data_IF_512276705288
#
_entry.id   IF_512276705288
#
_cell.length_a   1.000
_cell.length_b   1.000
_cell.length_c   1.000
_cell.angle_alpha   90.00
_cell.angle_beta   90.00
_cell.angle_gamma   90.00
#
_symmetry.space_group_name_H-M   'P 1'
#
loop_
_entity.id
_entity.type
_entity.pdbx_description
1 polymer ?
#
# COMPACT_ATOMS: atom_id res chain seq x y z
N UNK A 1 12.67 25.48 -2.14
CA UNK A 1 13.89 24.69 -2.23
C UNK A 1 13.67 23.15 -1.27
N UNK A 2 12.74 22.72 -1.41
CA UNK A 2 13.16 20.85 -0.54
C UNK A 2 12.52 19.67 -1.02
N UNK A 3 13.96 19.06 -1.97
CA UNK A 3 13.65 17.64 -2.73
C UNK A 3 14.57 17.14 -3.06
N UNK A 4 15.50 17.32 -1.79
CA UNK A 4 16.57 16.41 -1.72
C UNK A 4 17.02 15.97 -0.65
N UNK A 5 16.20 15.11 0.22
CA UNK A 5 16.73 14.52 1.15
C UNK A 5 15.85 12.67 1.57
N UNK A 6 15.83 11.96 0.06
CA UNK A 6 15.20 10.97 0.42
C UNK A 6 16.41 9.81 -0.35
N UNK A 7 17.07 9.94 -0.71
CA UNK A 7 18.17 9.02 -1.75
C UNK A 7 17.53 8.18 -2.54
N UNK A 8 18.24 7.33 -2.67
CA UNK A 8 17.19 6.03 -3.89
C UNK A 8 16.56 5.52 -2.88
N UNK A 9 15.28 5.36 -3.37
CA UNK A 9 14.41 4.46 -2.31
C UNK A 9 14.29 2.84 -2.96
N UNK A 10 15.59 2.57 -3.87
CA UNK A 10 15.59 1.11 -4.25
C UNK A 10 16.68 0.76 -3.19
N UNK A 11 17.28 1.26 -2.60
CA UNK A 11 18.24 0.63 -1.51
C UNK A 11 17.69 1.27 -0.17
N UNK A 12 16.65 1.42 0.37
CA UNK A 12 15.92 1.16 1.44
C UNK A 12 15.78 0.05 1.86
N UNK A 13 16.40 -0.53 3.30
CA UNK A 13 15.84 -1.46 3.61
C UNK A 13 14.33 -1.77 4.22
N UNK A 14 13.76 -0.86 4.17
CA UNK A 14 12.11 -0.44 4.91
C UNK A 14 11.05 -1.22 3.62
N UNK A 15 11.86 -0.77 2.15
CA UNK A 15 11.08 -1.54 0.90
C UNK A 15 10.70 -3.29 1.20
N UNK A 16 12.00 -4.09 1.95
CA UNK A 16 11.41 -5.33 2.00
C UNK A 16 10.76 -5.48 3.24
N UNK A 17 11.34 -4.76 4.18
CA UNK A 17 9.83 -4.62 5.55
C UNK A 17 8.21 -4.31 5.39
N UNK A 18 8.30 -3.86 4.59
CA UNK A 18 6.85 -3.24 4.29
C UNK A 18 6.21 -4.37 3.86
N UNK A 19 6.80 -5.27 3.23
CA UNK A 19 6.66 -6.15 1.81
C UNK A 19 5.84 -7.11 2.95
N UNK A 20 7.22 -7.63 3.86
CA UNK A 20 6.97 -8.68 4.74
C UNK A 20 5.59 -8.44 5.78
N UNK A 21 5.68 -7.20 6.76
CA UNK A 21 4.72 -6.59 7.49
C UNK A 21 3.36 -6.81 6.80
N UNK A 22 2.97 -6.59 5.71
CA UNK A 22 2.27 -6.37 4.61
C UNK A 22 1.51 -7.99 4.65
N UNK A 23 2.72 -8.96 4.10
CA UNK A 23 2.60 -10.25 4.26
C UNK A 23 1.70 -10.92 5.60
N UNK A 24 2.53 -10.67 6.49
CA UNK A 24 2.25 -10.81 7.59
C UNK A 24 0.82 -10.89 8.13
N UNK A 25 0.52 -9.76 7.66
CA UNK A 25 -1.16 -8.66 8.16
C UNK A 25 -2.05 -9.38 7.15
N UNK A 26 -1.94 -9.75 6.13
CA UNK A 26 -2.86 -10.36 5.07
C UNK A 26 -3.01 -12.02 5.57
N UNK A 27 -1.86 -12.67 6.34
CA UNK A 27 -2.17 -14.21 6.62
C UNK A 27 -2.68 -14.05 7.87
N UNK A 28 -2.99 -13.33 8.99
CA UNK A 28 -3.76 -12.84 9.77
C UNK A 28 -5.16 -12.45 9.52
N UNK A 29 -5.21 -11.85 8.35
CA UNK A 29 -6.70 -11.87 8.33
C UNK A 29 -7.22 -12.73 7.37
N UNK A 30 -6.25 -13.30 6.49
CA UNK A 30 -6.80 -14.96 6.10
C UNK A 30 -7.48 -16.28 6.98
N UNK A 31 -6.48 -16.18 8.08
CA UNK A 31 -6.55 -17.23 9.03
C UNK A 31 -7.85 -16.59 9.86
N UNK A 32 -8.25 -15.00 10.06
CA UNK A 32 -9.43 -14.78 10.63
C UNK A 32 -10.65 -15.01 9.70
N UNK A 33 -10.27 -14.89 8.78
CA UNK A 33 -11.66 -14.47 7.77
C UNK A 33 -12.28 -13.71 7.34
N UNK A 34 -11.39 -12.64 7.26
CA UNK A 34 -12.09 -11.35 7.42
C UNK A 34 -11.46 -10.86 5.67
N UNK A 35 -11.05 -11.57 4.92
CA UNK A 35 -10.79 -11.04 3.59
C UNK A 35 -11.11 -12.72 2.91
N UNK A 36 -10.77 -12.52 1.65
CA UNK A 36 -11.51 -13.78 0.66
C UNK A 36 -10.56 -14.34 0.43
N UNK A 37 -10.83 -15.85 0.41
CA UNK A 37 -9.36 -16.85 -0.13
C UNK A 37 -8.73 -16.28 -1.02
N UNK A 38 -7.69 -15.60 -1.13
CA UNK A 38 -6.34 -14.97 -2.38
C UNK A 38 -5.00 -15.97 -1.86
N UNK A 39 -4.06 -15.63 -2.88
CA UNK A 39 -2.79 -15.94 -2.75
C UNK A 39 -2.46 -14.81 -1.70
N UNK A 40 -1.31 -14.89 -0.70
CA UNK A 40 -1.64 -13.85 0.43
C UNK A 40 -0.32 -13.59 -0.05
N UNK A 41 0.82 -13.64 -0.58
CA UNK A 41 1.80 -13.00 -1.38
C UNK A 41 1.44 -12.14 -2.54
N UNK A 42 1.08 -12.41 -3.38
CA UNK A 42 0.72 -12.22 -4.13
C UNK A 42 -0.34 -10.59 -3.62
N UNK A 43 -1.22 -10.88 -2.82
CA UNK A 43 -1.86 -9.90 -2.41
C UNK A 43 -1.10 -9.04 -1.81
N UNK A 44 0.28 -9.16 -1.13
CA UNK A 44 1.19 -8.39 -0.36
C UNK A 44 1.89 -7.86 -1.21
N UNK A 45 2.68 -8.45 -2.18
CA UNK A 45 2.91 -8.25 -3.46
C UNK A 45 2.33 -6.48 -4.01
N UNK A 46 0.80 -7.05 -4.84
CA UNK A 46 0.01 -5.94 -5.20
C UNK A 46 -0.55 -4.26 -4.21
N UNK A 47 -0.45 -4.94 -3.19
CA UNK A 47 -0.84 -3.93 -1.95
C UNK A 47 0.33 -2.77 -1.43
N UNK A 48 1.39 -3.69 -1.43
CA UNK A 48 2.63 -2.84 -1.38
C UNK A 48 3.15 -2.24 -2.30
N UNK A 49 3.06 -2.62 -3.55
CA UNK A 49 3.57 -2.03 -4.79
C UNK A 49 2.32 -0.58 -5.04
N UNK A 50 0.82 -0.69 -4.45
CA UNK A 50 -0.24 0.29 -5.17
C UNK A 50 0.08 1.27 -3.85
N UNK A 51 0.67 0.79 -2.80
CA UNK A 51 0.92 2.13 -1.51
C UNK A 51 2.37 2.86 -1.84
N UNK A 52 3.15 2.23 -2.49
CA UNK A 52 4.40 2.84 -3.08
C UNK A 52 4.47 3.56 -3.88
N UNK A 53 3.46 3.12 -4.91
CA UNK A 53 2.98 4.37 -6.46
C UNK A 53 1.75 5.63 -5.54
N UNK A 54 1.15 5.35 -4.74
CA UNK A 54 0.26 6.47 -4.32
C UNK A 54 1.38 7.50 -3.63
N UNK A 55 2.49 6.58 -2.59
CA UNK A 55 3.08 7.74 -1.98
C UNK A 55 4.18 8.62 -3.12
N UNK A 56 4.67 7.56 -4.73
CA UNK A 56 5.83 8.54 -5.17
C UNK A 56 4.70 9.65 -6.06
N UNK A 57 3.29 9.60 -6.08
CA UNK A 57 2.43 10.61 -6.84
C UNK A 57 2.14 11.73 -5.55
N UNK A 58 1.59 11.39 -4.83
CA UNK A 58 1.65 12.25 -3.76
C UNK A 58 2.84 13.39 -3.88
N UNK A 59 3.85 12.56 -3.30
CA UNK A 59 5.20 13.54 -3.85
C UNK A 59 5.72 14.27 -4.67
N UNK A 60 5.50 13.74 -6.26
CA UNK A 60 5.04 14.36 -7.07
C UNK A 60 4.26 15.73 -7.57
N UNK A 61 3.26 15.24 -6.87
CA UNK A 61 1.70 16.19 -7.10
C UNK A 61 2.14 17.47 -7.23
N UNK A 62 1.70 18.36 -7.97
CA UNK A 62 1.78 20.22 -7.78
C UNK A 62 0.94 20.63 -6.02
N UNK A 63 0.11 20.08 -5.86
CA UNK A 63 -1.06 20.02 -4.58
C UNK A 63 -1.43 19.06 -3.86
N UNK A 64 -0.06 18.95 -2.82
CA UNK A 64 -0.33 17.28 -2.22
C UNK A 64 -1.23 17.21 -1.03
N UNK A 65 -1.75 18.18 -0.97
CA UNK A 65 -2.57 18.85 0.41
C UNK A 65 -3.90 17.83 -0.45
N UNK A 66 -4.75 18.40 -1.73
CA UNK A 66 -5.59 17.30 -2.47
C UNK A 66 -5.52 15.88 -3.28
N UNK A 67 -4.16 16.00 -3.12
CA UNK A 67 -3.57 14.56 -3.66
C UNK A 67 -3.86 13.19 -2.76
N UNK A 68 -3.31 13.74 -1.43
CA UNK A 68 -3.29 12.37 -0.27
C UNK A 68 -4.66 12.45 -0.05
N UNK A 69 -5.71 12.51 0.08
CA UNK A 69 -7.44 12.40 0.51
C UNK A 69 -8.05 11.40 -1.06
N UNK A 70 -7.38 12.12 -2.05
CA UNK A 70 -7.92 11.34 -3.01
C UNK A 70 -7.22 10.35 -3.39
N UNK A 71 -6.02 9.57 -3.42
CA UNK A 71 -5.20 8.31 -3.31
C UNK A 71 -5.92 7.40 -2.45
N UNK A 72 -5.77 8.20 -0.72
CA UNK A 72 -6.15 7.42 -0.13
C UNK A 72 -7.81 6.47 -0.43
N UNK A 73 -8.72 7.46 -0.92
CA UNK A 73 -9.60 6.81 -1.07
C UNK A 73 -10.01 6.03 -2.46
N UNK A 74 -8.94 6.01 -3.53
CA UNK A 74 -8.93 5.25 -4.34
C UNK A 74 -8.33 3.92 -3.44
N UNK A 75 -7.59 3.82 -2.77
CA UNK A 75 -6.81 2.36 -2.83
C UNK A 75 -7.48 2.02 -1.51
N UNK A 76 -7.80 2.50 -0.71
CA UNK A 76 -9.22 1.98 0.14
C UNK A 76 -10.13 1.39 -0.66
N UNK A 77 -10.85 2.22 -1.39
CA UNK A 77 -11.82 1.13 -2.41
C UNK A 77 -11.31 -0.77 -3.30
N UNK A 78 -9.74 0.07 -3.71
CA UNK A 78 -9.07 -1.57 -4.07
C UNK A 78 -8.71 -2.27 -2.90
N UNK A 79 -8.14 -2.01 -1.84
CA UNK A 79 -7.81 -3.00 -0.80
C UNK A 79 -9.32 -2.95 -0.37
N UNK A 80 -10.65 -2.72 0.08
CA UNK A 80 -12.02 -3.13 0.10
C UNK A 80 -12.75 -4.15 -0.92
N UNK A 81 -12.18 -4.69 -2.10
CA UNK A 81 -12.15 -6.29 -2.68
C UNK A 81 -11.42 -7.25 -2.60
N UNK A 82 -10.62 -6.94 -1.10
CA UNK A 82 -10.10 -8.07 -0.72
C UNK A 82 -10.83 -8.56 0.67
N UNK A 83 -11.74 -7.45 1.09
CA UNK A 83 -12.77 -8.05 1.64
C UNK A 83 -14.47 -9.12 1.69
N UNK A 84 -14.30 -9.98 2.92
CA UNK A 84 -15.13 -10.70 2.48
C UNK A 84 -16.86 -9.92 2.69
N UNK A 85 -16.81 -9.07 3.01
CA UNK A 85 -17.55 -8.21 2.65
C UNK A 85 -17.19 -6.59 2.12
N UNK A 86 -17.81 -6.11 1.06
CA UNK A 86 -17.48 -4.87 1.07
C UNK A 86 -17.92 -3.70 2.04
N UNK A 87 -17.66 -3.06 2.63
CA UNK A 87 -17.89 -1.75 2.78
C UNK A 87 -18.26 -0.74 2.29
#
# INVERSE_FOLDING_TARGET
>A
MVRRFLGDPAQWPGQLSCLESTRQTLTQLLERGVIKTVDADAAAYMLNSAAMNAALWIAASPDPQKALPAIIAVFTELASGLCQRPQ
#
